data_IF_384439626143
#
_entry.id   IF_384439626143
#
_cell.length_a   1.000
_cell.length_b   1.000
_cell.length_c   1.000
_cell.angle_alpha   90.00
_cell.angle_beta   90.00
_cell.angle_gamma   90.00
#
_symmetry.space_group_name_H-M   'P 1'
#
loop_
_entity.id
_entity.type
_entity.pdbx_description
1 polymer ?
#
# COMPACT_ATOMS: atom_id res chain seq x y z
N UNK A 1 -48.28 10.10 -22.13
CA UNK A 1 -47.30 9.40 -21.15
C UNK A 1 -47.15 11.01 -20.11
N UNK A 2 -46.42 10.60 -19.00
CA UNK A 2 -46.32 11.48 -18.07
C UNK A 2 -44.87 12.13 -18.39
N UNK A 3 -44.62 13.32 -17.94
CA UNK A 3 -43.13 13.41 -18.09
C UNK A 3 -42.26 13.17 -17.73
N UNK A 4 -42.24 11.73 -16.23
CA UNK A 4 -41.26 11.44 -15.86
C UNK A 4 -41.01 9.86 -16.71
N UNK A 5 -42.38 9.21 -17.53
CA UNK A 5 -42.01 8.22 -18.62
C UNK A 5 -41.36 8.69 -19.55
N UNK A 6 -41.42 9.74 -20.01
CA UNK A 6 -40.48 10.53 -21.55
C UNK A 6 -39.14 10.85 -20.65
N UNK A 7 -38.58 11.05 -19.75
CA UNK A 7 -37.65 11.10 -19.42
C UNK A 7 -36.75 9.57 -19.19
N UNK A 8 -37.82 8.89 -18.75
CA UNK A 8 -37.19 7.01 -18.41
C UNK A 8 -37.00 6.70 -19.99
N UNK A 9 -37.93 6.86 -20.84
CA UNK A 9 -37.76 6.19 -22.20
C UNK A 9 -36.89 6.56 -23.07
N UNK A 10 -36.20 8.30 -23.18
CA UNK A 10 -35.54 8.47 -23.73
C UNK A 10 -33.99 7.98 -23.28
N UNK A 11 -33.89 8.14 -21.57
CA UNK A 11 -32.90 7.31 -21.01
C UNK A 11 -32.23 6.18 -21.46
N UNK A 12 -33.30 5.34 -21.79
CA UNK A 12 -33.45 4.16 -22.30
C UNK A 12 -32.86 3.94 -23.77
N UNK A 13 -33.41 4.68 -24.31
CA UNK A 13 -32.48 5.03 -25.91
C UNK A 13 -31.45 5.47 -25.75
N UNK A 14 -31.01 6.61 -24.78
CA UNK A 14 -29.63 7.10 -25.39
C UNK A 14 -28.66 5.91 -24.19
N UNK A 15 -29.07 5.07 -23.18
CA UNK A 15 -28.60 4.10 -22.85
C UNK A 15 -27.85 2.87 -23.46
N UNK A 16 -29.13 2.21 -24.89
CA UNK A 16 -29.03 1.37 -25.39
C UNK A 16 -27.91 1.83 -26.70
N UNK A 17 -28.21 3.18 -26.78
CA UNK A 17 -26.91 3.54 -28.11
C UNK A 17 -25.79 3.70 -27.47
N UNK A 18 -25.40 4.13 -26.24
CA UNK A 18 -24.11 4.12 -25.73
C UNK A 18 -23.77 2.86 -25.30
N UNK A 19 -24.47 1.53 -25.37
CA UNK A 19 -24.42 0.35 -24.88
C UNK A 19 -23.73 -0.49 -26.77
N UNK A 20 -24.10 0.03 -27.49
CA UNK A 20 -24.01 -0.88 -28.85
C UNK A 20 -22.81 0.12 -29.38
N UNK A 21 -22.70 1.26 -29.24
CA UNK A 21 -21.05 1.80 -29.64
C UNK A 21 -20.85 2.97 -28.45
N UNK A 22 -19.67 2.73 -27.66
CA UNK A 22 -18.96 3.38 -26.35
C UNK A 22 -18.83 4.83 -27.54
N UNK A 23 -18.28 4.65 -28.41
CA UNK A 23 -17.95 5.84 -29.28
C UNK A 23 -19.04 7.06 -29.70
N UNK A 24 -19.56 7.02 -29.55
CA UNK A 24 -21.42 7.83 -29.03
C UNK A 24 -21.49 8.25 -28.58
N UNK A 25 -20.77 8.22 -27.32
CA UNK A 25 -20.73 9.25 -25.87
C UNK A 25 -19.53 10.95 -26.72
N UNK A 26 -19.17 10.61 -27.37
CA UNK A 26 -18.63 11.79 -27.90
C UNK A 26 -19.24 13.14 -28.61
N UNK A 27 -20.64 12.61 -28.97
CA UNK A 27 -21.60 13.47 -29.75
C UNK A 27 -22.44 14.19 -28.61
N UNK A 28 -22.14 13.89 -27.57
CA UNK A 28 -22.74 14.62 -26.02
C UNK A 28 -21.80 15.56 -25.82
N UNK A 29 -20.45 15.15 -26.04
CA UNK A 29 -19.25 16.62 -25.44
C UNK A 29 -18.97 17.15 -26.79
N UNK A 30 -19.27 17.02 -28.09
CA UNK A 30 -18.99 18.29 -29.28
C UNK A 30 -20.62 18.91 -29.33
N UNK A 31 -20.77 19.59 -28.36
CA UNK A 31 -21.64 20.63 -28.76
C UNK A 31 -20.98 22.17 -29.39
N UNK A 32 -21.52 22.07 -30.93
CA UNK A 32 -20.90 23.33 -31.03
C UNK A 32 -20.74 24.45 -30.25
N UNK A 33 -19.58 25.37 -30.49
CA UNK A 33 -19.65 26.67 -30.24
C UNK A 33 -20.40 27.60 -31.39
N UNK A 34 -22.13 27.90 -30.84
CA UNK A 34 -22.55 28.69 -31.18
C UNK A 34 -21.71 30.46 -30.53
N UNK A 35 -21.26 30.72 -31.50
CA UNK A 35 -20.86 32.24 -31.23
C UNK A 35 -22.09 33.42 -30.40
N UNK A 36 -21.86 33.62 -29.14
CA UNK A 36 -22.75 34.54 -28.38
C UNK A 36 -23.36 33.49 -26.92
N UNK A 37 -22.52 33.84 -26.26
CA UNK A 37 -22.91 34.10 -24.77
C UNK A 37 -21.67 34.15 -23.92
N UNK A 38 -21.27 35.66 -23.47
CA UNK A 38 -20.32 35.86 -22.53
C UNK A 38 -20.59 35.45 -21.22
N UNK A 39 -20.65 33.81 -21.00
CA UNK A 39 -21.29 33.73 -19.80
C UNK A 39 -19.74 33.08 -19.07
N UNK A 40 -19.22 33.86 -17.83
CA UNK A 40 -18.38 33.10 -17.06
C UNK A 40 -18.57 32.27 -16.00
N UNK A 41 -19.23 31.09 -16.43
CA UNK A 41 -19.48 29.63 -15.60
C UNK A 41 -19.58 28.68 -16.83
N UNK A 42 -18.41 27.47 -16.10
CA UNK A 42 -18.69 26.28 -16.66
C UNK A 42 -18.88 25.76 -17.90
N UNK A 43 -18.89 26.18 -19.06
CA UNK A 43 -20.02 26.48 -20.01
C UNK A 43 -19.16 26.14 -21.59
N UNK A 44 -19.02 24.42 -21.30
CA UNK A 44 -18.62 24.02 -23.00
C UNK A 44 -19.57 23.81 -22.96
N UNK A 45 -20.09 23.04 -24.36
CA UNK A 45 -20.94 21.75 -24.69
C UNK A 45 -21.12 21.06 -23.74
N UNK A 46 -19.85 20.04 -23.43
CA UNK A 46 -19.78 18.64 -22.54
C UNK A 46 -20.54 18.85 -21.44
N UNK A 47 -20.04 20.33 -20.58
CA UNK A 47 -20.52 20.37 -19.03
C UNK A 47 -21.78 20.42 -18.73
N UNK A 48 -23.15 21.16 -19.76
CA UNK A 48 -24.45 20.64 -19.92
C UNK A 48 -24.79 19.41 -19.85
N UNK A 49 -24.17 18.76 -20.39
CA UNK A 49 -24.00 17.26 -20.75
C UNK A 49 -24.18 16.32 -18.95
N UNK A 50 -22.93 16.71 -18.87
CA UNK A 50 -22.54 16.22 -17.50
C UNK A 50 -23.77 17.16 -15.92
N UNK A 51 -23.82 17.77 -16.31
CA UNK A 51 -24.38 18.65 -15.27
C UNK A 51 -25.93 17.96 -15.43
N UNK A 52 -26.88 17.73 -16.80
CA UNK A 52 -27.67 17.08 -16.92
C UNK A 52 -28.02 15.46 -16.00
N UNK A 53 -27.40 14.66 -16.70
CA UNK A 53 -27.04 13.28 -15.83
C UNK A 53 -26.74 13.50 -14.40
N UNK A 54 -25.99 14.74 -13.79
CA UNK A 54 -25.68 14.22 -12.74
C UNK A 54 -27.16 14.82 -11.86
N UNK A 55 -27.97 16.06 -12.04
CA UNK A 55 -28.94 16.29 -11.98
C UNK A 55 -30.26 14.80 -11.91
N UNK A 56 -30.24 13.80 -12.34
CA UNK A 56 -31.03 12.85 -12.89
C UNK A 56 -30.21 11.54 -11.64
N UNK A 57 -29.21 12.13 -11.18
CA UNK A 57 -28.70 11.03 -9.83
C UNK A 57 -29.32 11.30 -8.84
N UNK A 58 -30.70 12.28 -8.50
CA UNK A 58 -31.02 12.62 -7.54
C UNK A 58 -32.73 12.62 -7.73
N UNK A 59 -32.78 11.23 -8.47
CA UNK A 59 -34.57 11.30 -8.94
C UNK A 59 -35.14 10.38 -8.21
N UNK A 60 -36.23 10.18 -7.73
CA UNK A 60 -37.05 9.55 -6.91
C UNK A 60 -36.86 8.45 -7.21
N UNK A 61 -37.14 8.03 -8.65
CA UNK A 61 -36.85 6.51 -8.81
C UNK A 61 -35.30 5.57 -9.40
N UNK A 62 -35.02 4.35 -9.15
CA UNK A 62 -33.97 3.88 -9.13
C UNK A 62 -33.60 3.67 -10.85
N UNK A 63 -34.91 3.66 -11.39
CA UNK A 63 -34.40 3.33 -13.30
C UNK A 63 -33.73 4.61 -13.78
N UNK A 64 -34.16 6.23 -12.96
CA UNK A 64 -33.82 6.77 -13.59
C UNK A 64 -32.27 7.34 -13.38
N UNK A 65 -32.20 6.86 -11.74
CA UNK A 65 -30.91 6.75 -11.37
C UNK A 65 -29.53 5.83 -12.16
N UNK A 66 -30.04 4.95 -12.21
CA UNK A 66 -28.97 3.66 -12.69
C UNK A 66 -28.74 4.08 -14.30
N UNK A 67 -29.95 4.77 -15.12
CA UNK A 67 -29.57 4.95 -16.41
C UNK A 67 -28.86 6.27 -16.74
N UNK A 68 -29.05 7.46 -15.64
CA UNK A 68 -28.38 8.24 -15.52
C UNK A 68 -26.60 8.05 -15.60
N UNK A 69 -26.09 7.41 -13.83
CA UNK A 69 -24.82 6.40 -13.62
C UNK A 69 -24.19 6.13 -15.31
N UNK A 70 -25.14 4.87 -15.57
CA UNK A 70 -24.67 4.33 -16.91
C UNK A 70 -23.89 5.30 -18.02
N UNK A 71 -25.13 6.77 -18.19
CA UNK A 71 -24.56 7.65 -18.95
C UNK A 71 -23.69 7.99 -18.66
N UNK A 72 -23.12 8.61 -17.26
CA UNK A 72 -22.34 9.05 -16.97
C UNK A 72 -21.13 8.77 -16.92
N UNK A 73 -20.76 7.28 -16.21
CA UNK A 73 -19.75 6.22 -16.35
C UNK A 73 -19.26 6.54 -17.83
N UNK A 74 -20.27 6.22 -18.62
CA UNK A 74 -19.67 6.27 -20.60
C UNK A 74 -19.30 7.50 -21.03
N UNK A 75 -19.74 8.50 -20.65
CA UNK A 75 -19.07 10.30 -20.86
C UNK A 75 -18.05 10.68 -20.23
N UNK A 76 -17.62 9.78 -18.98
CA UNK A 76 -16.37 9.99 -18.63
C UNK A 76 -15.49 8.88 -19.11
N UNK A 77 -15.61 7.79 -19.10
CA UNK A 77 -14.76 7.02 -19.87
C UNK A 77 -14.35 7.45 -21.01
N UNK A 78 -15.06 8.45 -22.09
CA UNK A 78 -14.91 8.93 -23.49
C UNK A 78 -14.13 9.81 -23.19
N UNK A 79 -12.35 10.07 -23.47
CA UNK A 79 -11.57 10.63 -23.58
C UNK A 79 -11.59 11.57 -25.04
N UNK A 80 -12.36 12.67 -25.21
CA UNK A 80 -12.14 13.21 -26.25
C UNK A 80 -10.26 13.45 -26.64
N UNK A 81 -10.00 12.94 -27.52
CA UNK A 81 -8.08 12.74 -28.22
C UNK A 81 -7.85 14.09 -27.89
N UNK A 82 -8.91 15.20 -28.14
CA UNK A 82 -8.35 16.76 -28.24
C UNK A 82 -8.88 17.76 -26.78
N UNK A 83 -9.74 17.35 -26.31
CA UNK A 83 -10.21 17.66 -25.11
C UNK A 83 -9.05 17.74 -23.95
N UNK A 84 -8.81 18.55 -23.21
CA UNK A 84 -8.04 18.77 -21.99
C UNK A 84 -8.70 17.77 -20.78
N UNK A 85 -8.88 16.28 -21.29
CA UNK A 85 -9.30 15.08 -20.63
C UNK A 85 -9.40 15.21 -18.90
N UNK A 86 -9.78 14.73 -18.19
CA UNK A 86 -9.82 14.28 -16.94
C UNK A 86 -8.36 14.98 -15.91
N UNK A 87 -8.66 16.25 -15.67
CA UNK A 87 -7.76 17.30 -14.82
C UNK A 87 -8.24 17.64 -13.49
N UNK A 88 -7.11 16.79 -12.76
CA UNK A 88 -7.34 17.58 -11.82
C UNK A 88 -6.07 18.51 -10.78
N UNK A 89 -5.78 19.74 -10.45
CA UNK A 89 -5.00 20.90 -9.87
C UNK A 89 -4.36 19.39 -8.88
N UNK A 90 -2.55 20.47 -8.45
CA UNK A 90 -1.94 19.32 -6.98
C UNK A 90 -2.79 18.48 -6.43
N UNK A 91 -3.13 19.98 -6.24
CA UNK A 91 -4.44 19.64 -4.53
C UNK A 91 -5.52 18.60 -4.71
N UNK A 92 -5.70 18.09 -6.34
CA UNK A 92 -6.66 17.19 -6.77
C UNK A 92 -8.09 17.60 -6.94
N UNK A 93 -8.30 18.96 -6.67
CA UNK A 93 -9.61 19.77 -7.54
C UNK A 93 -9.48 19.78 -8.61
N UNK A 94 -10.90 19.14 -9.56
CA UNK A 94 -11.40 18.85 -10.43
C UNK A 94 -11.25 20.20 -11.04
N UNK A 95 -10.42 20.37 -12.42
CA UNK A 95 -10.20 21.78 -12.84
C UNK A 95 -10.66 21.09 -14.59
N UNK A 96 -11.65 20.38 -14.50
CA UNK A 96 -12.44 20.35 -16.46
C UNK A 96 -13.51 19.55 -15.34
N UNK A 97 -14.82 19.94 -16.15
CA UNK A 97 -16.24 19.73 -16.29
C UNK A 97 -16.25 17.83 -16.03
N UNK A 98 -15.75 16.85 -16.88
CA UNK A 98 -15.82 15.86 -16.82
C UNK A 98 -14.90 15.22 -15.36
N UNK A 99 -13.76 16.06 -14.82
CA UNK A 99 -13.00 15.95 -13.35
C UNK A 99 -14.04 15.91 -12.37
N UNK A 100 -15.46 17.33 -12.52
CA UNK A 100 -16.26 17.56 -11.59
C UNK A 100 -17.46 16.09 -11.43
N UNK A 101 -17.75 15.43 -12.32
CA UNK A 101 -18.80 14.71 -12.72
C UNK A 101 -17.94 13.17 -12.63
N UNK A 102 -16.73 13.08 -12.35
CA UNK A 102 -16.29 11.99 -11.67
C UNK A 102 -16.24 12.16 -10.51
N UNK A 103 -15.70 13.39 -9.88
CA UNK A 103 -15.97 13.66 -8.24
C UNK A 103 -17.27 13.14 -7.56
N UNK A 104 -18.26 13.92 -8.19
CA UNK A 104 -19.52 13.74 -8.19
C UNK A 104 -19.96 12.17 -8.28
N UNK A 105 -20.02 11.55 -9.06
CA UNK A 105 -20.41 10.54 -9.78
C UNK A 105 -19.60 9.23 -8.21
N UNK A 106 -18.79 9.87 -7.98
CA UNK A 106 -17.28 8.76 -7.53
C UNK A 106 -18.02 8.52 -6.13
N UNK A 107 -18.21 9.64 -5.43
CA UNK A 107 -19.23 10.09 -4.17
C UNK A 107 -20.35 9.77 -4.16
N UNK A 108 -20.94 9.66 -5.14
CA UNK A 108 -22.46 9.38 -4.97
C UNK A 108 -22.80 7.50 -4.86
N UNK A 109 -21.87 6.72 -6.03
CA UNK A 109 -21.62 5.27 -6.02
C UNK A 109 -20.81 4.98 -4.70
N UNK A 110 -20.26 5.72 -3.81
CA UNK A 110 -19.47 5.99 -2.53
C UNK A 110 -20.91 5.29 -1.48
N UNK A 111 -21.37 6.25 -1.65
CA UNK A 111 -22.69 6.55 -0.73
C UNK A 111 -23.59 5.77 -0.92
N UNK A 112 -24.37 5.19 -2.19
CA UNK A 112 -24.91 4.19 -2.49
C UNK A 112 -24.83 3.01 -1.93
N UNK A 113 -23.72 2.40 -1.94
CA UNK A 113 -22.86 1.05 -1.76
C UNK A 113 -22.74 0.98 -0.28
N UNK A 114 -22.48 2.13 0.29
CA UNK A 114 -22.10 2.03 1.53
C UNK A 114 -23.56 2.67 3.12
N UNK A 115 -24.58 2.61 2.15
CA UNK A 115 -25.68 2.97 2.67
C UNK A 115 -26.31 1.64 3.58
N UNK A 116 -26.47 1.68 4.72
CA UNK A 116 -27.29 0.48 5.64
C UNK A 116 -28.73 1.07 6.64
N UNK A 117 -29.61 0.84 6.18
CA UNK A 117 -30.09 -0.10 5.27
C UNK A 117 -29.87 0.40 4.04
N UNK A 118 -29.52 -0.29 2.84
CA UNK A 118 -29.71 0.03 1.24
C UNK A 118 -31.01 0.67 0.82
N UNK A 119 -30.86 2.19 0.48
CA UNK A 119 -31.91 3.09 0.05
C UNK A 119 -33.03 2.20 -1.44
N UNK A 120 -32.11 1.58 -1.92
CA UNK A 120 -32.11 0.67 -2.79
C UNK A 120 -32.51 -1.02 -3.25
N UNK A 121 -33.13 -1.56 -3.26
CA UNK A 121 -33.37 -3.05 -3.92
C UNK A 121 -32.17 -3.79 -4.36
N UNK A 122 -31.90 -4.83 -3.77
CA UNK A 122 -30.67 -5.69 -3.79
C UNK A 122 -29.96 -5.75 -5.29
N UNK A 123 -30.78 -4.98 -6.49
CA UNK A 123 -30.13 -5.10 -7.53
C UNK A 123 -29.31 -3.58 -8.42
N UNK A 124 -29.24 -2.49 -7.53
CA UNK A 124 -28.70 -1.08 -7.30
C UNK A 124 -27.25 -1.77 -6.78
N UNK A 125 -26.54 -2.57 -6.17
CA UNK A 125 -25.69 -2.95 -5.60
C UNK A 125 -24.71 -3.77 -7.01
N UNK A 126 -25.16 -4.09 -7.95
CA UNK A 126 -23.98 -4.81 -8.91
C UNK A 126 -24.40 -3.71 -9.57
N UNK A 127 -25.21 -3.17 -10.28
CA UNK A 127 -24.62 -1.49 -11.28
C UNK A 127 -23.87 -0.85 -10.67
N UNK A 128 -23.71 -0.16 -9.77
CA UNK A 128 -22.63 0.65 -8.43
C UNK A 128 -21.24 -0.07 -8.82
N UNK A 129 -21.28 -1.12 -8.41
CA UNK A 129 -20.19 -2.04 -8.95
C UNK A 129 -19.42 -2.07 -9.94
N UNK A 130 -20.59 -2.48 -11.03
CA UNK A 130 -19.90 -2.46 -12.21
C UNK A 130 -19.39 -0.64 -12.83
N UNK A 131 -20.10 0.20 -12.68
CA UNK A 131 -20.02 1.55 -12.68
C UNK A 131 -18.72 1.88 -12.26
N UNK A 132 -18.04 1.51 -10.78
CA UNK A 132 -17.22 1.86 -10.12
C UNK A 132 -15.40 1.06 -10.66
N UNK A 133 -16.24 0.12 -10.85
CA UNK A 133 -15.41 -0.49 -11.48
C UNK A 133 -14.65 0.08 -13.21
N UNK A 134 -15.64 0.07 -13.75
CA UNK A 134 -15.68 1.54 -14.99
C UNK A 134 -14.61 2.43 -14.67
N UNK A 135 -14.86 3.19 -13.79
CA UNK A 135 -14.22 4.49 -13.23
C UNK A 135 -13.15 4.21 -12.49
N UNK A 136 -12.57 2.92 -12.07
CA UNK A 136 -11.58 2.99 -11.47
C UNK A 136 -10.68 2.35 -12.56
N UNK A 137 -10.76 1.87 -13.32
CA UNK A 137 -9.89 1.58 -14.62
C UNK A 137 -9.57 2.87 -15.24
N UNK A 138 -9.94 4.11 -14.86
CA UNK A 138 -9.04 5.09 -15.46
C UNK A 138 -8.23 5.60 -14.54
N UNK A 139 -7.03 5.50 -14.37
CA UNK A 139 -6.27 6.29 -13.47
C UNK A 139 -6.04 7.22 -12.86
N UNK A 140 -6.91 8.50 -13.37
CA UNK A 140 -6.83 9.44 -13.08
C UNK A 140 -8.03 9.38 -11.43
N UNK A 141 -8.76 8.70 -12.19
CA UNK A 141 -10.12 8.38 -10.94
C UNK A 141 -10.02 8.06 -9.36
N UNK A 142 -8.58 7.40 -9.37
CA UNK A 142 -8.37 6.37 -8.41
C UNK A 142 -8.20 7.35 -7.41
N UNK A 143 -7.34 8.39 -7.03
CA UNK A 143 -7.38 9.42 -5.96
C UNK A 143 -8.91 9.54 -5.62
N UNK A 144 -9.75 10.04 -6.53
CA UNK A 144 -10.88 11.03 -6.41
C UNK A 144 -11.94 9.71 -5.76
N UNK A 145 -11.79 8.53 -6.28
CA UNK A 145 -12.69 7.62 -5.79
C UNK A 145 -11.82 7.17 -4.39
N UNK A 146 -11.16 7.01 -3.68
CA UNK A 146 -10.51 6.86 -2.81
C UNK A 146 -10.42 8.12 -1.37
N UNK A 147 -10.45 9.03 -1.84
CA UNK A 147 -10.84 10.41 -1.35
C UNK A 147 -12.31 10.62 -0.56
N UNK A 148 -13.32 9.53 -2.02
CA UNK A 148 -14.64 9.29 -1.81
C UNK A 148 -15.29 7.86 -0.53
N UNK A 149 -14.19 7.29 -0.46
CA UNK A 149 -14.38 6.26 0.66
C UNK A 149 -14.88 5.17 -0.31
N UNK A 150 -14.28 4.54 -1.66
CA UNK A 150 -14.08 3.48 -2.36
C UNK A 150 -13.56 2.46 -1.49
N UNK A 151 -12.84 2.07 -0.82
CA UNK A 151 -12.26 1.44 -0.24
C UNK A 151 -13.05 0.81 1.02
N UNK A 152 -13.74 1.68 1.80
CA UNK A 152 -14.76 1.43 3.00
C UNK A 152 -15.86 1.18 2.09
N UNK A 153 -16.19 1.34 0.54
CA UNK A 153 -17.72 1.16 0.17
C UNK A 153 -17.58 -0.38 -0.49
N UNK A 154 -16.69 -0.79 -0.73
CA UNK A 154 -16.75 -2.08 -1.26
C UNK A 154 -16.35 -3.60 -0.07
N UNK A 155 -16.20 -3.01 1.20
CA UNK A 155 -15.30 -3.90 2.06
C UNK A 155 -16.52 -4.70 2.25
N UNK A 156 -17.69 -4.15 2.39
CA UNK A 156 -18.93 -5.64 2.64
C UNK A 156 -19.35 -6.24 1.56
N UNK A 157 -19.15 -5.90 0.00
CA UNK A 157 -19.09 -7.05 -0.87
C UNK A 157 -18.37 -7.82 -0.65
N UNK A 158 -16.64 -7.47 -0.36
CA UNK A 158 -16.16 -8.90 -0.36
C UNK A 158 -16.13 -9.81 1.13
N UNK A 159 -17.36 -9.92 1.69
CA UNK A 159 -17.53 -10.73 2.90
C UNK A 159 -18.47 -12.16 1.70
N UNK A 160 -17.42 -12.99 1.41
CA UNK A 160 -18.22 -14.29 0.94
C UNK A 160 -18.86 -15.07 1.64
N UNK A 161 -19.39 -15.23 3.00
CA UNK A 161 -19.99 -15.51 4.18
C UNK A 161 -21.21 -15.73 4.36
N UNK A 162 -21.70 -13.90 3.60
CA UNK A 162 -23.22 -13.41 3.84
C UNK A 162 -24.33 -13.78 3.07
N UNK A 163 -23.92 -14.88 2.03
CA UNK A 163 -25.36 -15.22 1.50
C UNK A 163 -24.72 -15.42 -0.02
N UNK A 164 -25.60 -15.49 -0.99
CA UNK A 164 -25.45 -15.88 -2.56
C UNK A 164 -25.19 -14.77 -3.25
N UNK A 165 -24.11 -14.56 -3.28
CA UNK A 165 -23.95 -12.74 -3.79
C UNK A 165 -23.42 -13.54 -5.28
N UNK A 166 -24.01 -13.43 -6.68
CA UNK A 166 -23.56 -13.55 -7.88
C UNK A 166 -21.90 -13.35 -8.05
N UNK A 167 -21.85 -14.18 -8.94
CA UNK A 167 -19.89 -14.43 -9.00
C UNK A 167 -19.84 -13.36 -9.70
N UNK A 168 -20.73 -12.51 -10.26
CA UNK A 168 -20.17 -10.98 -11.01
C UNK A 168 -20.21 -10.30 -10.15
N UNK A 169 -21.01 -9.74 -8.85
CA UNK A 169 -20.63 -8.99 -8.00
C UNK A 169 -19.18 -9.11 -7.39
N UNK A 170 -18.90 -10.32 -6.94
CA UNK A 170 -17.47 -10.77 -6.47
C UNK A 170 -16.35 -10.25 -7.27
N UNK A 171 -16.55 -11.08 -8.43
CA UNK A 171 -15.77 -10.60 -9.43
C UNK A 171 -15.14 -9.08 -9.65
N UNK A 172 -16.49 -7.92 -9.49
CA UNK A 172 -15.96 -6.67 -9.80
C UNK A 172 -15.80 -5.87 -9.13
N UNK A 173 -16.52 -7.08 -7.64
CA UNK A 173 -16.04 -6.04 -6.28
C UNK A 173 -14.30 -6.42 -6.28
N UNK A 174 -13.73 -7.26 -6.09
CA UNK A 174 -12.69 -7.88 -6.83
C UNK A 174 -11.90 -7.22 -7.46
N UNK A 175 -12.38 -6.69 -8.63
CA UNK A 175 -11.85 -6.24 -9.58
C UNK A 175 -11.69 -4.11 -9.25
N UNK A 176 -12.56 -3.92 -8.84
CA UNK A 176 -12.61 -2.61 -7.46
C UNK A 176 -11.05 -2.71 -6.84
N UNK A 177 -11.23 -3.37 -5.60
CA UNK A 177 -10.04 -3.82 -4.87
C UNK A 177 -8.81 -3.80 -5.49
N UNK A 178 -8.69 -4.58 -6.66
CA UNK A 178 -7.15 -4.74 -7.29
C UNK A 178 -6.67 -3.66 -8.18
N UNK A 179 -7.86 -2.75 -8.72
CA UNK A 179 -7.79 -1.18 -9.63
C UNK A 179 -7.21 -0.23 -8.05
N UNK A 180 -7.75 -0.12 -7.13
CA UNK A 180 -7.45 0.36 -6.33
C UNK A 180 -5.54 0.32 -5.94
N UNK A 181 -5.51 -1.09 -5.64
CA UNK A 181 -4.43 -1.15 -5.29
C UNK A 181 -3.17 -0.25 -6.04
N UNK A 182 -3.07 -0.03 -6.94
CA UNK A 182 -2.55 1.16 -7.78
C UNK A 182 -2.12 2.54 -7.19
N UNK A 183 -2.93 3.00 -6.39
CA UNK A 183 -2.79 3.93 -5.67
C UNK A 183 -2.43 3.92 -4.13
N UNK A 184 -1.31 4.46 -3.70
CA UNK A 184 -0.88 4.10 -2.46
C UNK A 184 -1.66 4.13 -0.98
N UNK A 185 -2.61 5.65 -0.85
CA UNK A 185 -3.17 6.37 -0.37
C UNK A 185 -4.62 5.14 -0.05
N UNK A 186 -4.91 4.22 -1.15
CA UNK A 186 -5.85 3.51 -1.46
C UNK A 186 -5.49 2.18 -0.44
N UNK A 187 -4.53 1.33 -0.63
CA UNK A 187 -3.86 0.59 0.34
C UNK A 187 -4.30 0.66 1.55
N UNK A 188 -3.71 1.63 1.90
CA UNK A 188 -4.11 2.02 3.63
C UNK A 188 -5.41 2.15 4.02
N UNK A 189 -6.16 2.86 3.01
CA UNK A 189 -7.81 2.70 3.14
C UNK A 189 -8.11 1.09 3.44
N UNK A 190 -7.76 0.85 2.35
CA UNK A 190 -7.94 -0.89 2.40
C UNK A 190 -7.88 -1.73 3.57
N UNK A 191 -6.60 -1.68 3.70
CA UNK A 191 -5.59 -2.24 5.12
C UNK A 191 -6.91 -1.90 6.66
N UNK A 192 -7.08 -0.51 6.71
CA UNK A 192 -7.95 -0.21 7.46
C UNK A 192 -9.74 -0.46 7.46
N UNK A 193 -9.61 -0.64 6.59
CA UNK A 193 -11.56 -1.04 6.06
C UNK A 193 -11.73 -2.63 6.29
N UNK A 194 -10.91 -3.16 6.28
CA UNK A 194 -10.87 -4.99 6.22
C UNK A 194 -10.81 -5.43 4.84
N UNK A 195 -10.72 -4.89 3.74
CA UNK A 195 -10.82 -5.18 2.46
C UNK A 195 -9.47 -5.97 1.91
N UNK A 196 -8.27 -6.74 3.18
CA UNK A 196 -7.35 -7.38 3.11
C UNK A 196 -8.18 -8.84 3.10
N UNK A 197 -8.68 -8.67 4.63
CA UNK A 197 -9.80 -10.00 5.16
C UNK A 197 -10.91 -10.29 4.26
N UNK A 198 -11.15 -9.12 3.87
CA UNK A 198 -12.44 -9.86 2.56
C UNK A 198 -11.87 -10.78 1.38
N UNK A 199 -11.08 -10.12 0.26
CA UNK A 199 -9.93 -10.51 -0.50
C UNK A 199 -9.47 -12.01 -0.17
N UNK A 200 -9.18 -12.38 0.95
CA UNK A 200 -8.85 -13.24 1.34
C UNK A 200 -9.87 -14.51 1.65
N UNK A 201 -10.87 -14.07 2.00
CA UNK A 201 -11.94 -14.98 2.17
C UNK A 201 -12.74 -15.59 0.55
N UNK A 202 -12.76 -14.09 0.08
CA UNK A 202 -13.55 -14.35 -1.65
C UNK A 202 -12.41 -15.68 -2.14
N UNK A 203 -11.16 -14.89 -1.88
CA UNK A 203 -10.25 -16.25 -2.48
C UNK A 203 -10.35 -17.23 -2.39
N UNK A 204 -10.32 -17.57 -0.80
CA UNK A 204 -10.71 -19.20 -0.55
C UNK A 204 -11.44 -19.95 -1.04
N UNK A 205 -12.79 -19.08 -1.04
CA UNK A 205 -14.19 -19.76 -1.21
C UNK A 205 -14.83 -19.88 -2.48
N UNK A 206 -14.15 -18.65 -3.37
CA UNK A 206 -14.87 -18.70 -4.76
C UNK A 206 -14.72 -20.39 -5.38
N UNK A 207 -15.34 -20.13 -5.73
CA UNK A 207 -15.40 -21.33 -7.21
C UNK A 207 -14.87 -21.41 -8.45
N UNK A 208 -14.74 -19.91 -9.03
CA UNK A 208 -14.82 -19.68 -10.71
C UNK A 208 -13.43 -19.15 -10.29
N UNK A 209 -12.58 -19.55 -10.83
CA UNK A 209 -11.15 -18.91 -11.03
C UNK A 209 -10.81 -17.56 -11.86
N UNK A 210 -11.46 -16.87 -12.66
CA UNK A 210 -11.74 -15.07 -13.01
C UNK A 210 -11.58 -14.20 -11.37
N UNK A 211 -12.66 -14.99 -10.35
CA UNK A 211 -12.63 -14.23 -9.09
C UNK A 211 -11.17 -14.55 -7.98
N UNK A 212 -11.34 -15.69 -8.00
CA UNK A 212 -10.00 -15.83 -7.30
C UNK A 212 -8.96 -15.32 -7.68
N UNK A 213 -8.56 -15.42 -9.21
CA UNK A 213 -7.69 -14.21 -9.64
C UNK A 213 -7.58 -13.10 -9.25
N UNK A 214 -8.71 -12.11 -9.49
CA UNK A 214 -8.20 -10.58 -9.19
C UNK A 214 -8.30 -10.60 -7.88
N UNK A 215 -8.79 -11.29 -6.82
CA UNK A 215 -8.50 -11.04 -5.33
C UNK A 215 -6.65 -11.71 -5.07
N UNK A 216 -6.35 -12.65 -5.59
CA UNK A 216 -5.10 -12.81 -5.42
C UNK A 216 -4.32 -11.66 -5.91
N UNK A 217 -4.38 -11.23 -7.26
CA UNK A 217 -3.63 -9.98 -7.63
C UNK A 217 -3.54 -9.10 -6.79
N UNK A 218 -4.64 -8.63 -6.57
CA UNK A 218 -5.32 -7.47 -5.40
C UNK A 218 -3.92 -8.12 -4.22
N UNK A 219 -4.30 -9.32 -3.56
CA UNK A 219 -3.25 -9.36 -2.38
C UNK A 219 -1.81 -9.29 -2.70
N UNK A 220 -1.45 -9.92 -4.36
CA UNK A 220 -0.32 -9.66 -4.30
C UNK A 220 0.28 -8.07 -4.64
N UNK A 221 -0.50 -7.49 -5.12
CA UNK A 221 -0.14 -6.10 -5.01
C UNK A 221 0.15 -5.25 -3.48
N UNK A 222 -0.61 -5.91 -3.17
CA UNK A 222 -0.70 -5.33 -1.33
C UNK A 222 0.84 -5.57 -0.39
N UNK A 223 0.92 -7.37 -0.78
CA UNK A 223 2.39 -7.48 -0.28
C UNK A 223 3.71 -6.46 -0.99
N UNK A 224 3.39 -6.80 -2.51
CA UNK A 224 5.04 -6.62 -2.72
C UNK A 224 4.72 -4.05 -2.69
N UNK A 225 4.20 -4.10 -2.04
CA UNK A 225 4.28 -2.66 -2.06
C UNK A 225 4.86 -2.23 -0.72
N UNK A 226 4.86 -4.06 0.14
CA UNK A 226 5.75 -3.40 1.59
C UNK A 226 7.07 -3.97 1.34
N UNK A 227 7.47 -4.31 0.57
CA UNK A 227 9.03 -4.87 0.21
C UNK A 227 9.90 -3.82 -0.53
N UNK A 228 8.88 -2.69 -1.55
CA UNK A 228 9.66 -1.88 -2.95
C UNK A 228 9.73 -0.98 -1.90
N UNK A 229 9.44 -0.51 -0.55
CA UNK A 229 9.55 0.40 -0.44
C UNK A 229 11.15 0.72 0.89
N UNK A 230 10.99 -0.58 0.80
CA UNK A 230 12.89 -0.92 2.17
C UNK A 230 13.89 -0.26 1.23
N UNK A 231 13.91 -0.35 0.17
CA UNK A 231 14.67 -0.13 -1.06
C UNK A 231 14.85 1.23 -1.28
N UNK A 232 14.11 1.66 -1.27
CA UNK A 232 13.63 3.02 -1.77
C UNK A 232 14.13 4.34 -1.18
N UNK A 233 13.94 4.04 0.43
CA UNK A 233 14.32 5.10 1.29
C UNK A 233 15.85 5.13 1.69
N UNK A 234 16.76 3.40 1.75
CA UNK A 234 18.35 3.61 1.50
C UNK A 234 18.75 4.24 0.26
N UNK A 235 18.14 5.08 -1.09
CA UNK A 235 18.23 5.03 -1.92
C UNK A 235 18.18 6.62 -1.79
N UNK A 236 17.29 7.21 -1.61
CA UNK A 236 16.82 8.52 -1.21
C UNK A 236 17.72 9.67 -0.02
N UNK A 237 18.50 8.60 1.02
CA UNK A 237 19.16 9.55 1.92
C UNK A 237 20.64 9.78 1.38
N UNK A 238 20.70 8.63 0.62
CA UNK A 238 22.25 8.97 -0.09
C UNK A 238 22.46 10.86 -1.20
N UNK A 239 21.19 11.19 -1.51
CA UNK A 239 21.50 11.85 -2.55
C UNK A 239 21.07 13.57 -2.05
N UNK A 240 21.03 13.93 -0.53
CA UNK A 240 20.67 15.75 0.01
C UNK A 240 22.01 15.76 0.80
N UNK A 241 22.92 16.58 0.23
CA UNK A 241 23.42 17.65 1.23
C UNK A 241 22.81 19.04 1.21
N UNK A 242 22.99 19.60 2.11
CA UNK A 242 22.75 20.69 2.51
C UNK A 242 21.31 21.78 2.28
N UNK A 243 21.28 22.25 3.26
CA UNK A 243 19.99 23.41 3.59
C UNK A 243 18.47 23.44 3.45
N UNK A 244 18.47 22.98 4.83
CA UNK A 244 16.28 23.43 5.60
C UNK A 244 16.93 23.97 6.81
N UNK A 245 16.31 25.45 6.36
CA UNK A 245 15.86 26.77 7.35
C UNK A 245 14.87 25.87 8.37
N UNK A 246 14.80 25.58 9.23
CA UNK A 246 13.57 25.80 10.08
C UNK A 246 12.51 26.57 9.80
N UNK A 247 11.86 25.63 9.67
CA UNK A 247 9.60 26.25 10.41
C UNK A 247 8.89 25.12 11.59
N UNK A 248 8.86 25.94 12.67
CA UNK A 248 8.29 25.65 13.63
C UNK A 248 6.59 25.60 12.83
N UNK A 249 5.83 24.03 13.51
CA UNK A 249 4.58 23.77 13.29
C UNK A 249 3.99 22.17 13.72
N UNK A 250 3.54 22.42 14.60
CA UNK A 250 2.86 21.10 14.56
C UNK A 250 2.98 19.80 14.51
N UNK A 251 3.82 19.23 14.59
CA UNK A 251 3.41 17.70 14.02
C UNK A 251 2.85 16.54 14.80
N UNK A 252 1.72 16.39 14.96
CA UNK A 252 0.74 15.10 14.75
C UNK A 252 0.80 14.24 13.98
N UNK A 253 1.48 13.13 14.67
CA UNK A 253 1.94 12.11 14.28
C UNK A 253 2.14 11.41 13.35
N UNK A 254 2.17 11.63 12.10
CA UNK A 254 2.03 11.02 11.00
C UNK A 254 2.79 9.71 10.75
N UNK A 255 2.09 8.52 11.73
CA UNK A 255 2.95 7.41 11.47
C UNK A 255 3.34 7.16 10.11
N UNK A 256 4.19 6.59 9.28
CA UNK A 256 5.05 6.20 8.04
C UNK A 256 3.79 5.53 7.41
N UNK A 257 3.02 5.92 6.56
CA UNK A 257 2.02 5.47 5.30
C UNK A 257 2.20 3.79 5.37
N UNK A 258 3.50 3.51 5.29
CA UNK A 258 3.75 2.03 4.87
C UNK A 258 3.45 0.97 5.96
N UNK A 259 3.30 1.69 7.11
CA UNK A 259 3.56 0.60 8.69
C UNK A 259 1.68 0.36 8.19
N UNK A 260 1.24 0.64 8.27
CA UNK A 260 -0.78 0.53 8.45
C UNK A 260 -1.06 -0.84 7.39
N UNK A 261 -0.18 -1.22 6.28
CA UNK A 261 -0.21 -2.25 5.02
C UNK A 261 0.27 -3.68 5.72
N UNK A 262 1.64 -3.65 6.21
CA UNK A 262 2.32 -4.11 6.78
C UNK A 262 1.80 -4.71 7.85
N UNK A 263 1.59 -3.91 9.13
CA UNK A 263 0.54 -4.82 9.95
C UNK A 263 -0.30 -5.27 9.98
N UNK A 264 -1.27 -4.87 8.92
CA UNK A 264 -2.42 -5.38 8.52
C UNK A 264 -2.18 -6.95 8.02
N UNK A 265 -1.08 -6.84 7.31
CA UNK A 265 -0.61 -8.08 6.29
C UNK A 265 -0.07 -9.28 7.57
N UNK A 266 1.00 -8.50 8.47
CA UNK A 266 1.98 -9.31 9.19
C UNK A 266 0.51 -10.09 10.28
N UNK A 267 -0.14 -9.24 10.67
CA UNK A 267 -1.24 -9.36 11.33
C UNK A 267 -2.08 -11.04 10.77
N UNK A 268 -2.50 -11.07 9.26
CA UNK A 268 -2.72 -11.96 9.05
C UNK A 268 -1.77 -13.07 8.25
N UNK A 269 -0.50 -13.33 8.73
CA UNK A 269 -0.01 -13.52 7.55
C UNK A 269 0.14 -15.27 7.73
N UNK A 270 -0.29 -16.23 9.03
CA UNK A 270 -0.33 -17.33 9.10
C UNK A 270 -1.35 -17.99 8.50
N UNK A 271 -2.84 -16.49 8.11
CA UNK A 271 -4.24 -16.97 7.44
C UNK A 271 -3.79 -16.79 5.89
N UNK A 272 -2.70 -16.15 5.75
CA UNK A 272 -2.56 -15.83 4.29
C UNK A 272 -1.66 -16.55 3.40
N UNK A 273 -0.80 -17.35 4.60
CA UNK A 273 -0.17 -18.59 3.84
C UNK A 273 -0.85 -20.10 3.57
N UNK A 274 -1.87 -20.41 5.03
CA UNK A 274 -2.57 -20.94 4.83
C UNK A 274 -3.71 -20.99 3.40
N UNK A 275 -4.08 -19.90 3.27
CA UNK A 275 -4.90 -19.36 2.47
C UNK A 275 -3.54 -19.84 0.77
N UNK A 276 -2.57 -19.40 0.51
CA UNK A 276 -1.76 -20.25 -0.29
C UNK A 276 -1.55 -20.86 -0.76
N UNK A 277 -1.43 -22.06 0.65
CA UNK A 277 -1.19 -23.58 -0.05
C UNK A 277 -2.41 -24.11 0.16
N UNK A 278 -3.71 -23.88 0.72
CA UNK A 278 -4.89 -24.38 -0.06
C UNK A 278 -5.22 -24.37 -1.62
N UNK A 279 -4.76 -22.92 -1.89
CA UNK A 279 -5.02 -22.40 -3.40
C UNK A 279 -4.18 -23.52 -4.11
N UNK A 280 -2.96 -23.43 -3.96
CA UNK A 280 -2.15 -24.74 -4.92
C UNK A 280 -2.42 -25.97 -4.81
N UNK A 281 -3.05 -26.69 -3.90
CA UNK A 281 -3.94 -27.83 -4.18
C UNK A 281 -4.94 -28.00 -5.15
N UNK A 282 -5.95 -26.76 -5.72
CA UNK A 282 -6.34 -26.72 -6.39
C UNK A 282 -6.03 -26.50 -7.92
N UNK A 283 -6.75 -27.14 -8.84
CA UNK A 283 -6.50 -27.36 -10.08
C UNK A 283 -6.77 -26.29 -11.24
N UNK A 284 -5.71 -25.25 -10.94
CA UNK A 284 -5.75 -23.94 -11.96
C UNK A 284 -5.39 -24.05 -12.86
N UNK A 285 -5.74 -23.42 -14.51
CA UNK A 285 -5.60 -23.48 -15.33
C UNK A 285 -5.26 -21.93 -15.78
N UNK A 286 -5.49 -20.98 -15.63
CA UNK A 286 -5.04 -19.34 -15.58
C UNK A 286 -3.66 -19.53 -14.88
N UNK A 287 -3.18 -19.00 -16.06
CA UNK A 287 -1.00 -18.85 -15.99
C UNK A 287 -1.17 -17.57 -14.78
N UNK A 288 -1.70 -16.31 -14.98
CA UNK A 288 -1.46 -15.15 -14.58
C UNK A 288 -1.67 -15.45 -13.22
N UNK A 289 -2.79 -16.41 -12.60
CA UNK A 289 -3.53 -16.73 -10.79
C UNK A 289 -1.88 -17.27 -10.49
N UNK A 290 -1.48 -19.02 -11.21
CA UNK A 290 -0.19 -19.32 -10.74
C UNK A 290 0.82 -18.42 -10.72
N UNK A 291 1.39 -17.86 -11.67
CA UNK A 291 1.89 -16.36 -11.10
C UNK A 291 1.90 -15.80 -9.97
N UNK A 292 0.78 -15.25 -9.49
CA UNK A 292 0.53 -14.45 -8.78
C UNK A 292 0.69 -15.07 -7.25
N UNK A 293 0.35 -16.54 -7.17
CA UNK A 293 0.02 -17.00 -6.23
C UNK A 293 1.61 -17.64 -6.47
N UNK A 294 2.89 -17.71 -7.03
CA UNK A 294 4.20 -18.41 -6.50
C UNK A 294 4.66 -16.59 -5.81
N UNK A 295 4.51 -15.41 -6.78
CA UNK A 295 4.77 -13.82 -6.06
C UNK A 295 4.54 -14.00 -4.79
N UNK A 296 2.98 -14.41 -4.37
CA UNK A 296 2.60 -14.48 -3.18
C UNK A 296 3.35 -14.82 -1.80
N UNK A 297 3.53 -16.54 -2.42
CA UNK A 297 3.69 -17.55 -1.64
C UNK A 297 5.99 -16.62 -1.23
N UNK A 298 6.78 -16.16 -2.01
CA UNK A 298 7.87 -16.04 -2.37
C UNK A 298 7.64 -14.84 -1.27
N UNK A 299 6.52 -13.54 -1.74
CA UNK A 299 6.65 -12.63 -0.87
C UNK A 299 6.76 -12.81 0.82
N UNK A 300 5.82 -14.15 1.29
CA UNK A 300 5.09 -14.22 2.66
C UNK A 300 6.42 -15.00 3.23
N UNK A 301 6.82 -16.08 2.15
CA UNK A 301 7.89 -16.29 2.61
C UNK A 301 9.38 -16.09 2.78
N UNK A 302 9.81 -14.94 2.57
CA UNK A 302 11.12 -13.72 2.62
C UNK A 302 10.73 -13.09 4.19
N UNK A 303 9.24 -12.74 4.03
CA UNK A 303 8.98 -12.05 5.16
C UNK A 303 9.15 -12.60 6.65
N UNK A 304 8.90 -14.37 6.65
CA UNK A 304 8.72 -14.92 7.84
C UNK A 304 10.20 -15.32 8.21
N UNK A 305 10.96 -15.08 7.18
CA UNK A 305 12.73 -15.11 7.48
C UNK A 305 13.29 -14.23 7.92
N UNK A 306 12.58 -12.95 7.76
CA UNK A 306 13.42 -11.97 8.25
C UNK A 306 12.36 -11.58 9.77
N UNK A 307 11.50 -12.02 9.74
CA UNK A 307 10.64 -11.10 11.17
C UNK A 307 10.92 -12.61 12.24
N UNK A 308 11.12 -13.36 11.62
CA UNK A 308 11.54 -14.50 12.77
C UNK A 308 13.23 -14.72 13.04
N UNK A 309 14.14 -13.93 12.31
CA UNK A 309 15.22 -13.98 12.32
C UNK A 309 16.19 -12.56 13.41
N UNK A 310 15.00 -11.84 13.17
CA UNK A 310 14.73 -10.29 13.79
C UNK A 310 14.39 -10.85 15.12
N UNK A 311 13.23 -10.92 15.54
CA UNK A 311 12.69 -11.33 16.55
C UNK A 311 13.17 -12.21 17.29
N UNK A 312 13.97 -13.45 16.90
CA UNK A 312 14.35 -14.34 17.90
C UNK A 312 15.56 -13.67 18.40
N UNK A 313 16.65 -12.97 17.87
CA UNK A 313 17.90 -12.25 18.04
C UNK A 313 16.86 -11.14 18.99
N UNK A 314 16.21 -10.23 19.31
CA UNK A 314 15.74 -9.25 19.89
C UNK A 314 15.20 -10.14 21.51
N UNK A 315 14.55 -11.10 21.43
CA UNK A 315 14.51 -12.10 22.21
C UNK A 315 15.46 -12.54 23.16
N UNK A 316 16.97 -13.21 22.22
CA UNK A 316 18.05 -13.32 23.28
C UNK A 316 18.51 -11.92 23.82
N UNK A 317 18.70 -11.18 23.33
CA UNK A 317 19.09 -9.99 23.51
C UNK A 317 18.72 -9.33 25.19
N UNK A 318 16.65 -9.50 24.90
CA UNK A 318 15.97 -9.03 26.05
C UNK A 318 16.28 -10.22 27.39
N UNK A 319 16.57 -11.47 26.74
CA UNK A 319 16.64 -12.13 27.96
C UNK A 319 17.73 -12.04 28.61
N UNK A 320 19.11 -11.73 28.26
CA UNK A 320 20.94 -11.43 28.56
C UNK A 320 21.37 -12.58 28.38
N UNK A 321 20.69 -13.66 28.14
CA UNK A 321 21.50 -15.17 28.09
C UNK A 321 21.82 -15.02 25.70
N UNK A 322 23.03 -14.78 25.74
CA UNK A 322 22.97 -14.91 24.02
C UNK A 322 24.01 -16.06 23.88
N UNK A 323 23.51 -16.98 22.83
CA UNK A 323 24.49 -18.14 22.19
C UNK A 323 24.65 -17.36 20.95
N UNK A 324 25.79 -18.41 20.15
CA UNK A 324 26.33 -18.71 18.94
C UNK A 324 24.97 -18.91 17.85
N UNK A 325 24.24 -18.31 17.51
CA UNK A 325 23.20 -18.30 16.15
C UNK A 325 23.99 -18.12 15.21
N UNK A 326 22.72 -18.47 14.04
CA UNK A 326 22.92 -17.90 12.54
C UNK A 326 22.68 -15.99 12.30
N UNK A 327 21.89 -15.34 13.41
CA UNK A 327 21.43 -14.53 13.57
C UNK A 327 23.10 -13.38 13.62
N UNK A 328 24.09 -13.79 14.44
CA UNK A 328 25.21 -13.18 14.91
C UNK A 328 26.35 -13.32 13.98
N UNK A 329 26.53 -14.50 13.16
CA UNK A 329 27.47 -14.91 12.37
C UNK A 329 27.04 -14.38 10.86
N UNK A 330 25.77 -14.37 10.64
CA UNK A 330 25.17 -13.89 9.25
C UNK A 330 25.24 -12.25 8.61
N UNK A 331 26.23 -11.72 8.25
CA UNK A 331 26.99 -10.84 7.66
C UNK A 331 25.01 -10.29 6.59
N UNK A 332 24.30 -10.35 6.09
CA UNK A 332 23.36 -10.61 5.47
C UNK A 332 22.35 -10.04 6.78
N UNK A 333 22.28 -10.65 7.44
CA UNK A 333 21.13 -9.99 8.94
C UNK A 333 22.14 -8.94 9.52
N UNK A 334 22.88 -9.05 9.55
CA UNK A 334 23.82 -7.50 10.02
C UNK A 334 23.47 -6.25 8.90
N UNK A 335 23.43 -6.27 8.07
CA UNK A 335 23.24 -5.21 6.76
C UNK A 335 21.99 -4.81 6.69
N UNK A 336 20.88 -5.63 7.27
CA UNK A 336 19.57 -5.67 7.16
C UNK A 336 18.78 -5.29 7.88
N UNK A 337 19.57 -5.52 9.12
CA UNK A 337 18.96 -4.96 10.87
C UNK A 337 19.03 -4.41 11.49
N UNK A 338 20.77 -3.89 10.98
CA UNK A 338 21.84 -2.86 12.04
C UNK A 338 21.30 -1.76 12.72
N UNK A 339 20.26 -0.86 11.65
CA UNK A 339 19.42 0.04 11.81
C UNK A 339 18.40 0.26 13.33
N UNK A 340 17.90 -1.22 13.24
CA UNK A 340 16.72 -1.54 13.88
C UNK A 340 17.39 -1.42 15.59
N UNK A 341 18.95 -1.64 15.60
CA UNK A 341 19.28 -1.73 17.49
C UNK A 341 19.31 0.05 17.50
N UNK A 342 18.82 0.66 16.73
CA UNK A 342 18.56 2.27 17.42
C UNK A 342 17.52 2.44 17.78
N UNK A 343 16.14 1.63 17.51
CA UNK A 343 15.05 2.09 17.38
C UNK A 343 14.99 2.22 18.87
N UNK A 344 13.64 2.80 19.80
CA UNK A 344 13.49 2.56 21.17
C UNK A 344 14.54 3.96 21.71
N UNK A 345 15.07 4.56 21.06
CA UNK A 345 16.18 5.35 22.02
C UNK A 345 17.39 4.42 22.27
N UNK A 346 17.87 3.62 21.10
CA UNK A 346 18.99 2.84 21.16
C UNK A 346 18.08 1.97 22.60
N UNK A 347 17.20 1.22 22.60
CA UNK A 347 17.03 0.01 23.65
C UNK A 347 18.12 -1.59 23.57
N UNK A 348 17.86 -1.94 22.48
CA UNK A 348 18.69 -2.97 22.54
C UNK A 348 20.15 -2.50 22.49
N UNK A 349 20.70 -1.98 21.56
CA UNK A 349 21.99 -1.60 21.98
C UNK A 349 22.66 -1.17 23.53
N UNK A 350 21.70 -0.35 24.09
CA UNK A 350 22.05 -0.38 26.02
C UNK A 350 22.01 -1.76 26.29
N UNK A 351 21.01 -2.75 26.24
CA UNK A 351 21.03 -3.87 26.56
C UNK A 351 22.28 -4.65 26.03
N UNK A 352 22.59 -4.85 25.19
CA UNK A 352 23.85 -5.41 25.09
C UNK A 352 25.39 -5.03 25.61
N UNK A 353 25.22 -3.35 25.44
CA UNK A 353 26.65 -2.65 26.58
C UNK A 353 26.01 -3.14 28.02
N UNK A 354 25.05 -3.60 28.30
CA UNK A 354 24.69 -3.70 30.11
C UNK A 354 24.93 -5.14 30.14
N UNK A 355 25.00 -6.10 29.42
CA UNK A 355 25.19 -7.24 29.27
C UNK A 355 27.00 -7.45 29.18
N UNK A 356 27.42 -6.47 28.63
CA UNK A 356 28.68 -6.43 28.47
C UNK A 356 29.86 -5.95 29.99
N UNK A 357 28.86 -5.44 30.75
CA UNK A 357 29.25 -4.57 31.79
C UNK A 357 28.87 -5.25 32.45
N UNK A 358 27.82 -6.31 32.52
CA UNK A 358 27.89 -7.40 33.88
C UNK A 358 28.71 -8.07 34.67
N UNK A 359 29.22 -8.17 35.65
CA UNK A 359 30.33 -9.02 36.03
C UNK A 359 29.68 -10.49 36.36
N UNK A 360 28.81 -10.61 35.98
CA UNK A 360 27.77 -12.26 36.37
C UNK A 360 27.50 -12.75 35.32
N UNK A 361 27.92 -12.27 33.95
CA UNK A 361 27.60 -12.76 32.87
C UNK A 361 28.60 -13.93 32.50
N UNK A 362 27.79 -15.21 31.60
CA UNK A 362 28.82 -16.18 31.28
C UNK A 362 29.72 -15.52 29.95
N UNK A 363 30.65 -16.45 30.20
CA UNK A 363 32.00 -16.05 28.64
C UNK A 363 31.56 -15.98 27.59
N UNK A 364 30.73 -17.10 27.17
CA UNK A 364 29.36 -17.08 25.86
C UNK A 364 28.95 -15.95 25.62
N UNK A 365 28.41 -15.30 26.47
CA UNK A 365 27.43 -14.21 25.81
C UNK A 365 28.28 -13.06 26.15
N UNK A 366 29.47 -12.99 26.83
CA UNK A 366 29.92 -11.73 26.86
C UNK A 366 31.44 -11.58 24.97
N UNK A 367 31.31 -12.83 24.94
CA UNK A 367 31.67 -13.34 23.65
C UNK A 367 31.00 -12.90 22.51
N UNK A 368 30.01 -12.99 22.35
CA UNK A 368 28.80 -12.96 21.47
C UNK A 368 28.18 -11.22 21.67
N UNK A 369 28.24 -10.91 22.61
CA UNK A 369 28.14 -9.23 23.09
C UNK A 369 29.19 -8.09 22.50
N UNK A 370 30.39 -8.78 22.43
CA UNK A 370 31.47 -8.14 21.81
C UNK A 370 31.22 -7.71 20.48
N UNK A 371 31.20 -9.67 19.93
CA UNK A 371 30.81 -9.66 18.00
C UNK A 371 30.17 -9.05 17.86
N UNK A 372 29.03 -8.75 18.56
CA UNK A 372 27.76 -7.67 18.16
C UNK A 372 27.54 -6.26 17.89
N UNK A 373 28.55 -5.59 19.14
CA UNK A 373 28.80 -4.42 18.99
C UNK A 373 30.20 -3.95 17.96
N UNK A 374 30.95 -4.82 17.73
CA UNK A 374 31.56 -4.93 16.35
C UNK A 374 30.70 -4.91 15.00
N UNK A 375 30.03 -5.57 14.78
CA UNK A 375 28.97 -5.89 13.89
C UNK A 375 28.35 -4.57 13.52
N UNK A 376 27.59 -4.25 14.62
CA UNK A 376 27.05 -2.70 14.57
C UNK A 376 27.91 -1.98 14.11
N UNK A 377 28.74 -1.76 14.95
CA UNK A 377 29.78 -0.41 14.53
C UNK A 377 30.46 -0.84 12.62
N UNK A 378 29.99 -1.78 12.45
CA UNK A 378 30.70 -1.77 10.53
C UNK A 378 29.34 -1.81 10.08
N UNK A 379 28.82 -2.11 9.95
CA UNK A 379 27.15 -2.16 9.17
C UNK A 379 26.42 -0.89 9.60
N UNK A 380 26.02 -0.18 10.54
CA UNK A 380 26.01 1.24 10.74
C UNK A 380 26.58 2.49 10.65
N UNK A 381 26.20 3.74 9.85
CA UNK A 381 27.23 4.50 9.38
C UNK A 381 27.41 5.46 10.65
N UNK A 382 26.71 5.44 11.85
CA UNK A 382 26.93 5.99 13.31
C UNK A 382 27.27 5.32 14.24
N UNK A 383 27.36 3.75 13.54
CA UNK A 383 27.27 2.81 15.34
C UNK A 383 28.80 2.61 15.83
N UNK A 384 30.13 3.36 15.41
CA UNK A 384 30.89 3.57 16.44
C UNK A 384 30.18 4.66 17.29
N UNK A 385 30.18 5.92 16.81
CA UNK A 385 29.72 7.29 17.97
C UNK A 385 28.72 7.04 18.99
N UNK A 386 27.60 5.63 18.38
CA UNK A 386 27.02 5.54 19.29
C UNK A 386 27.27 4.21 20.52
N UNK A 387 27.94 3.41 19.86
CA UNK A 387 28.37 2.61 20.77
C UNK A 387 29.46 3.01 21.95
N UNK A 388 30.20 4.44 21.49
CA UNK A 388 30.98 4.95 22.25
C UNK A 388 30.39 5.70 23.24
N UNK A 389 29.10 6.82 22.40
CA UNK A 389 28.24 7.37 23.78
C UNK A 389 27.85 6.75 24.89
N UNK A 390 27.39 4.99 24.70
CA UNK A 390 26.97 4.48 25.63
C UNK A 390 28.03 3.29 26.11
N UNK A 391 29.22 3.81 26.42
CA UNK A 391 30.36 3.15 26.99
C UNK A 391 30.71 2.09 26.54
N UNK A 392 30.12 1.13 25.62
CA UNK A 392 30.47 -0.26 24.58
C UNK A 392 31.51 -0.18 24.51
N UNK A 393 32.68 1.03 24.03
CA UNK A 393 34.23 0.78 24.14
C UNK A 393 34.60 0.75 24.84
N UNK A 394 34.62 0.66 26.30
CA UNK A 394 35.33 0.83 27.53
C UNK A 394 35.07 -0.33 27.90
N UNK A 395 34.03 -0.88 27.81
CA UNK A 395 33.09 -2.66 28.28
C UNK A 395 34.43 -3.73 27.46
N UNK A 396 34.43 -3.25 26.37
CA UNK A 396 35.34 -4.28 24.86
C UNK A 396 36.49 -4.10 25.51
N UNK A 397 37.30 -3.21 25.91
CA UNK A 397 38.40 -2.57 26.34
C UNK A 397 39.09 -3.53 27.69
N UNK A 398 38.27 -3.29 28.70
CA UNK A 398 38.35 -4.19 29.87
C UNK A 398 38.51 -5.96 29.87
N UNK A 399 37.47 -6.08 28.53
CA UNK A 399 37.44 -7.52 28.31
C UNK A 399 38.49 -8.45 27.53
N UNK A 400 39.44 -7.50 27.01
CA UNK A 400 40.75 -7.89 26.84
C UNK A 400 41.90 -8.71 27.56
N UNK A 401 41.32 -8.14 28.82
CA UNK A 401 42.04 -8.92 29.98
C UNK A 401 40.96 -9.92 30.78
N UNK A 402 40.35 -10.18 29.87
CA UNK A 402 39.39 -11.52 30.52
C UNK A 402 39.74 -12.60 30.91
N UNK A 403 38.85 -13.61 31.59
CA UNK A 403 40.16 -15.13 31.10
C UNK A 403 39.95 -16.29 30.29
N UNK A 404 38.77 -15.72 29.88
CA UNK A 404 38.26 -16.78 28.86
C UNK A 404 39.23 -15.89 27.57
N UNK A 405 39.72 -17.36 26.47
CA UNK A 405 40.25 -16.96 25.62
C UNK A 405 39.45 -16.46 24.26
N UNK A 406 37.82 -16.60 24.00
CA UNK A 406 37.39 -16.44 23.02
C UNK A 406 36.41 -15.05 23.67
N UNK A 407 36.13 -14.77 24.66
CA UNK A 407 35.95 -13.39 25.12
C UNK A 407 37.29 -12.21 24.79
N UNK A 408 38.49 -12.62 24.96
CA UNK A 408 39.90 -11.89 24.56
C UNK A 408 39.87 -11.49 23.02
N UNK A 409 39.30 -12.63 22.19
CA UNK A 409 39.41 -12.63 20.90
C UNK A 409 38.33 -11.91 20.14
N UNK A 410 36.96 -11.66 20.74
CA UNK A 410 35.91 -11.12 20.42
C UNK A 410 36.00 -9.67 20.65
N UNK A 411 36.62 -9.46 21.73
CA UNK A 411 37.08 -7.96 22.47
C UNK A 411 37.99 -7.18 21.65
N UNK A 412 39.05 -8.17 21.33
CA UNK A 412 40.22 -7.72 20.13
C UNK A 412 39.25 -7.16 18.91
N UNK A 413 38.29 -8.17 18.22
CA UNK A 413 37.90 -7.68 16.69
C UNK A 413 36.70 -6.93 17.26
N UNK A 414 36.01 -6.73 18.20
CA UNK A 414 35.22 -5.44 18.39
C UNK A 414 35.72 -4.03 18.75
N UNK A 415 37.12 -4.22 19.36
CA UNK A 415 37.79 -2.74 19.55
C UNK A 415 38.51 -2.31 18.16
N UNK A 416 39.21 -3.35 17.81
CA UNK A 416 39.69 -2.77 15.80
C UNK A 416 38.46 -2.38 15.32
N UNK A 417 37.20 -2.49 15.08
CA UNK A 417 36.12 -2.63 14.50
C UNK A 417 35.45 -1.23 14.64
N UNK A 418 35.66 -1.13 16.15
CA UNK A 418 35.68 0.72 16.48
C UNK A 418 36.60 1.46 16.46
N UNK A 419 37.85 1.30 16.19
CA UNK A 419 38.83 2.20 16.29
C UNK A 419 39.22 2.53 15.20
N UNK A 420 39.10 1.69 13.79
CA UNK A 420 40.16 1.49 12.61
C UNK A 420 38.86 2.15 11.70
N UNK A 421 39.28 3.50 11.45
CA UNK A 421 38.52 3.94 10.54
C UNK A 421 39.15 3.63 8.98
N UNK A 422 37.95 3.21 8.52
CA UNK A 422 38.11 3.03 6.92
C UNK A 422 38.28 3.65 5.89
N UNK A 423 39.85 4.21 5.52
CA UNK A 423 40.22 4.55 4.67
C UNK A 423 39.54 5.11 3.52
N UNK A 424 39.07 3.78 3.15
CA UNK A 424 37.89 3.95 1.51
C UNK A 424 37.72 5.01 1.71
N UNK A 425 36.95 5.84 2.63
CA UNK A 425 36.56 7.10 1.67
C UNK A 425 37.45 8.37 1.73
N UNK A 426 38.54 8.40 2.18
CA UNK A 426 39.98 9.60 1.94
C UNK A 426 40.70 9.31 0.62
N UNK A 427 40.49 8.18 -0.10
CA UNK A 427 40.86 8.22 -1.25
C UNK A 427 39.75 8.49 -2.72
N UNK A 428 39.44 9.29 -2.55
CA UNK A 428 38.95 10.39 -3.44
C UNK A 428 39.74 11.24 -4.34
N UNK A 429 40.46 10.75 -5.40
CA UNK A 429 41.08 12.11 -6.42
C UNK A 429 42.89 12.32 -5.72
N UNK A 430 43.58 11.52 -5.95
CA UNK A 430 44.61 11.62 -6.50
C UNK A 430 44.53 11.87 -8.42
N UNK A 431 44.27 12.89 -8.78
CA UNK A 431 44.44 13.45 -10.11
C UNK A 431 45.59 13.63 -10.35
N UNK A 432 46.79 12.73 -11.35
CA UNK A 432 47.56 13.24 -12.09
C UNK A 432 47.67 14.39 -12.93
N UNK A 433 48.35 15.25 -12.38
CA UNK A 433 49.07 16.33 -13.10
C UNK A 433 49.79 15.78 -14.38
#
# INVERSE_FOLDING_TARGET
MSQTEYVQYTLALVTRMLSDDKTRASHFLTVEKKKDDDDQGLGGGGGKAYALFLRLLAAPDWFTREKAMFCLTRLIDQRPARDKGLRFSEDGEPATPAGVAAVRLSRWLCQELSADPPFHPQRAVPSCVTALASLLSIREVRPVATRAGAARAIAPLLKAAAGPHDVQELYEAGLCAWLLTFHPPARDAMARCGVIRGLMEVAGAAAKEKVVRVATLALRNLASATGARETRGEEEEAGLDGTRTARDGDDDGVVGVSGVVGVSLAAQESALRKLVQNLRLRDFHDEELLAALTDLEDGVLARRKEASSWDRYRAEVTSGALDWTAAHTDEGFWRENASKLTDNNCQLLRMLVAAASDPSAEPRTLAVVCHDLGEFATHYPAGRFLVHDLKGKDCAMRLLAHADDEVRKQALLCTQKLLVQKWQFLGGEVSSA
#
